data_IF_813732199630
#
_entry.id   IF_813732199630
#
_cell.length_a   1.000
_cell.length_b   1.000
_cell.length_c   1.000
_cell.angle_alpha   90.00
_cell.angle_beta   90.00
_cell.angle_gamma   90.00
#
_symmetry.space_group_name_H-M   'P 1'
#
loop_
_entity.id
_entity.type
_entity.pdbx_description
1 polymer ?
#
# COMPACT_ATOMS: atom_id res chain seq x y z
N UNK A 1 -6.20 -18.02 0.22
CA UNK A 1 -4.84 -17.90 -0.19
C UNK A 1 -3.98 -16.94 0.87
N UNK A 2 -3.28 -17.24 1.57
CA UNK A 2 -2.51 -16.72 2.23
C UNK A 2 -1.98 -15.87 1.38
N UNK A 3 -2.31 -14.11 2.30
CA UNK A 3 -1.69 -12.78 1.67
C UNK A 3 -0.27 -12.78 1.73
N UNK A 4 0.33 -12.98 0.93
CA UNK A 4 2.06 -12.71 0.95
C UNK A 4 2.14 -11.73 1.79
N UNK A 5 3.31 -11.38 2.66
CA UNK A 5 3.86 -10.23 3.79
C UNK A 5 4.60 -9.37 2.61
N UNK A 6 4.48 -7.97 2.48
CA UNK A 6 5.46 -7.55 1.78
C UNK A 6 6.57 -6.68 2.96
N UNK A 7 7.89 -7.00 2.06
CA UNK A 7 8.75 -6.11 3.24
C UNK A 7 9.25 -4.92 2.07
N UNK A 8 8.92 -4.05 3.04
CA UNK A 8 8.97 -2.16 2.41
C UNK A 8 10.33 -1.34 3.02
N UNK A 9 10.43 -0.32 2.62
CA UNK A 9 11.45 0.33 3.28
C UNK A 9 10.74 1.62 3.67
N UNK A 10 10.74 2.25 4.95
CA UNK A 10 10.29 3.54 5.27
C UNK A 10 11.04 4.45 4.28
N UNK A 11 9.88 5.39 3.83
CA UNK A 11 10.23 6.03 3.27
C UNK A 11 11.16 7.71 3.86
N UNK A 12 11.37 7.70 5.02
CA UNK A 12 11.51 9.00 5.76
C UNK A 12 13.13 8.20 5.84
N UNK A 13 13.50 7.03 6.64
CA UNK A 13 14.87 6.75 7.24
C UNK A 13 14.98 4.82 6.84
N UNK A 14 14.68 4.83 5.35
CA UNK A 14 14.97 3.13 5.05
C UNK A 14 15.05 2.38 5.70
N UNK A 15 14.39 2.42 6.86
CA UNK A 15 13.86 1.17 7.86
C UNK A 15 12.79 0.13 7.59
N UNK A 16 13.46 -1.22 7.26
CA UNK A 16 12.44 -2.51 6.84
C UNK A 16 11.48 -2.45 7.47
N UNK A 17 9.84 -2.87 7.04
CA UNK A 17 8.86 -2.83 8.00
C UNK A 17 8.00 -3.91 6.80
N UNK A 18 7.18 -4.71 7.84
CA UNK A 18 6.34 -5.70 7.39
C UNK A 18 5.22 -4.74 6.57
N UNK A 19 4.83 -5.04 5.81
CA UNK A 19 2.86 -4.74 5.64
C UNK A 19 1.91 -6.22 5.14
N UNK A 20 1.20 -6.15 4.94
CA UNK A 20 0.47 -6.91 4.65
C UNK A 20 -1.19 -5.96 3.65
N UNK A 21 -0.87 -6.63 2.29
CA UNK A 21 -2.09 -6.36 1.58
C UNK A 21 -3.36 -6.10 2.47
N UNK A 22 -4.52 -5.35 1.96
CA UNK A 22 -5.89 -5.19 2.71
C UNK A 22 -6.58 -6.47 2.21
N UNK A 23 -6.14 -7.04 1.03
CA UNK A 23 -6.63 -8.16 0.34
C UNK A 23 -6.09 -8.24 -1.13
N UNK A 24 -7.01 -9.40 -1.65
CA UNK A 24 -6.28 -9.99 -2.97
C UNK A 24 -6.11 -9.05 -4.11
N UNK A 25 -6.93 -8.60 -3.89
CA UNK A 25 -7.48 -7.46 -5.22
C UNK A 25 -6.64 -6.53 -5.26
N UNK A 26 -5.97 -5.07 -4.25
CA UNK A 26 -5.21 -4.53 -3.85
C UNK A 26 -3.48 -5.21 -3.79
N UNK A 27 -3.24 -5.79 -4.56
CA UNK A 27 -1.70 -6.41 -4.49
C UNK A 27 -1.00 -4.93 -4.98
N UNK A 28 -1.03 -4.17 -5.74
CA UNK A 28 -0.23 -2.66 -6.09
C UNK A 28 -0.46 -2.00 -4.69
N UNK A 29 0.98 -1.09 -4.89
CA UNK A 29 0.76 -0.38 -3.71
C UNK A 29 1.74 1.22 -3.73
N UNK A 30 1.42 2.46 -3.55
CA UNK A 30 2.66 3.71 -3.55
C UNK A 30 2.69 4.13 -1.71
N UNK A 31 3.55 4.84 -1.84
CA UNK A 31 3.18 5.73 -1.11
C UNK A 31 2.53 7.38 -1.37
N UNK A 32 2.38 7.78 -2.43
CA UNK A 32 2.01 8.71 -2.98
C UNK A 32 0.45 8.56 -3.63
N UNK A 33 -0.65 9.85 -3.05
CA UNK A 33 -2.28 9.44 -3.28
C UNK A 33 -2.27 9.71 -5.00
N UNK A 34 -2.70 8.46 -5.31
CA UNK A 34 -3.39 8.63 -6.72
C UNK A 34 -4.08 9.93 -7.09
N UNK A 35 -3.76 10.45 -8.39
CA UNK A 35 -4.16 11.57 -8.69
C UNK A 35 -5.94 11.25 -9.00
N UNK A 36 -7.02 12.17 -8.43
CA UNK A 36 -8.09 11.94 -8.78
C UNK A 36 -8.37 11.78 -10.56
N UNK A 37 -9.06 10.84 -11.36
CA UNK A 37 -8.91 10.38 -12.59
C UNK A 37 -7.53 9.28 -12.68
N UNK A 38 -7.13 8.64 -12.03
CA UNK A 38 -5.90 7.76 -12.06
C UNK A 38 -6.65 6.64 -12.81
N UNK A 39 -5.98 5.47 -13.62
CA UNK A 39 -6.60 4.34 -14.08
C UNK A 39 -6.71 3.07 -13.20
N UNK A 40 -6.45 3.65 -12.28
CA UNK A 40 -6.60 2.60 -10.63
C UNK A 40 -8.38 2.36 -10.32
N UNK A 41 -8.55 1.17 -9.84
CA UNK A 41 -9.86 0.78 -9.37
C UNK A 41 -9.79 1.58 -8.05
N UNK A 42 -10.58 1.14 -7.45
CA UNK A 42 -10.77 1.42 -5.55
C UNK A 42 -9.37 1.70 -5.18
N UNK A 43 -9.10 2.44 -3.94
CA UNK A 43 -8.18 2.61 -3.67
C UNK A 43 -8.13 2.45 -2.31
N UNK A 44 -7.38 1.70 -1.49
CA UNK A 44 -7.24 1.57 0.14
C UNK A 44 -6.48 2.29 0.92
N UNK A 45 -6.70 3.23 1.76
CA UNK A 45 -5.30 3.37 2.32
C UNK A 45 -5.35 3.37 3.82
N UNK A 46 -3.82 2.68 3.77
CA UNK A 46 -3.43 1.78 5.21
C UNK A 46 -2.12 3.34 5.97
N UNK A 47 -2.61 3.37 6.83
CA UNK A 47 -1.64 4.52 7.83
C UNK A 47 -1.06 3.40 8.70
N UNK A 48 0.29 3.53 8.89
CA UNK A 48 1.23 3.05 9.43
C UNK A 48 2.07 4.06 10.30
N UNK A 49 3.02 3.31 11.29
CA UNK A 49 3.70 4.27 11.92
C UNK A 49 4.87 3.55 12.11
N UNK A 50 6.37 4.18 11.51
CA UNK A 50 7.51 3.36 11.46
C UNK A 50 7.68 2.78 12.71
N UNK A 51 8.19 2.08 12.86
CA UNK A 51 8.65 1.49 14.14
C UNK A 51 10.12 1.63 14.60
N UNK A 52 11.04 1.96 13.35
CA UNK A 52 11.93 2.80 14.09
C UNK A 52 11.90 3.73 15.51
N UNK A 53 12.54 3.72 16.02
CA UNK A 53 12.44 4.85 17.30
C UNK A 53 12.68 6.25 17.41
N UNK A 54 13.78 6.14 16.28
CA UNK A 54 14.14 7.62 15.89
C UNK A 54 13.38 8.21 15.09
N UNK A 55 12.94 7.33 13.90
CA UNK A 55 12.01 7.98 13.18
C UNK A 55 10.54 8.25 13.80
N UNK A 56 9.55 7.55 14.01
CA UNK A 56 8.03 7.09 14.36
C UNK A 56 7.49 7.94 13.86
N UNK A 57 7.64 8.35 12.41
CA UNK A 57 7.06 9.26 11.37
C UNK A 57 6.00 8.14 11.02
N UNK A 58 4.50 8.84 10.90
CA UNK A 58 3.15 8.43 10.05
C UNK A 58 3.95 7.60 8.57
N UNK A 59 3.43 6.65 7.87
CA UNK A 59 3.83 6.28 6.89
C UNK A 59 2.57 5.59 6.07
N UNK A 60 1.79 6.80 5.21
CA UNK A 60 0.55 6.24 4.77
C UNK A 60 0.70 5.29 3.06
N UNK A 61 0.34 4.30 3.23
CA UNK A 61 0.37 3.03 2.09
C UNK A 61 -0.95 3.76 1.36
N UNK A 62 -0.99 3.67 0.15
CA UNK A 62 -2.58 3.56 -1.19
C UNK A 62 -2.23 2.41 -1.79
N UNK A 63 -3.29 1.18 -1.45
CA UNK A 63 -2.97 0.09 -1.94
C UNK A 63 -3.92 -0.11 -3.46
N UNK A 64 -3.54 -0.20 -4.51
CA UNK A 64 -4.22 -0.39 -5.45
C UNK A 64 -4.72 -1.73 -6.36
N UNK A 65 -6.35 -1.76 -6.79
CA UNK A 65 -6.85 -2.63 -7.27
C UNK A 65 -6.40 -2.48 -9.12
N UNK A 66 -6.49 -3.61 -9.27
CA UNK A 66 -5.89 -3.59 -11.37
C UNK A 66 -7.41 -3.01 -11.94
N UNK A 67 -8.05 -1.96 -12.33
CA UNK A 67 -8.89 -2.45 -13.29
C UNK A 67 -9.76 -3.37 -13.51
N UNK A 68 -8.90 -4.30 -14.66
CA UNK A 68 -9.26 -5.62 -15.30
C UNK A 68 -9.72 -6.00 -14.48
N UNK A 69 -10.21 -5.94 -12.88
CA UNK A 69 -11.53 -6.94 -12.71
C UNK A 69 -12.88 -6.57 -12.88
N UNK A 70 -13.23 -5.33 -13.51
CA UNK A 70 -14.66 -4.94 -13.60
C UNK A 70 -14.85 -5.00 -14.95
N UNK A 71 -13.92 -5.71 -15.70
CA UNK A 71 -14.46 -5.80 -17.03
C UNK A 71 -14.74 -6.98 -17.61
N UNK A 72 -15.23 -8.18 -16.34
CA UNK A 72 -15.58 -9.18 -16.90
C UNK A 72 -16.95 -9.73 -16.13
N UNK A 73 -18.15 -8.91 -16.26
CA UNK A 73 -19.34 -9.31 -16.45
C UNK A 73 -20.11 -8.48 -17.19
#
# INVERSE_FOLDING_TARGET
>A
MAVSKLLLNCPYCDWPFEVKPPDSLHSAYSFEKPLRGSFYGEVIEQNLVCKNPKCKKPITLYWYAPMNYFNRI
#
